data_IF_117092861059
#
_entry.id   IF_117092861059
#
_cell.length_a   1.000
_cell.length_b   1.000
_cell.length_c   1.000
_cell.angle_alpha   90.00
_cell.angle_beta   90.00
_cell.angle_gamma   90.00
#
_symmetry.space_group_name_H-M   'P 1'
#
loop_
_entity.id
_entity.type
_entity.pdbx_description
1 polymer ?
#
# COMPACT_ATOMS: atom_id res chain seq x y z
N UNK A 1 -10.61 -56.43 12.56
CA UNK A 1 -11.09 -54.89 12.18
C UNK A 1 -10.49 -53.61 13.27
N UNK A 2 -9.06 -53.78 12.95
CA UNK A 2 -8.87 -52.51 14.15
C UNK A 2 -8.97 -51.07 13.39
N UNK A 3 -9.89 -50.61 14.31
CA UNK A 3 -9.93 -49.03 13.41
C UNK A 3 -8.76 -48.26 14.31
N UNK A 4 -7.85 -47.76 13.45
CA UNK A 4 -7.20 -46.67 14.24
C UNK A 4 -7.44 -45.67 14.15
N UNK A 5 -6.93 -44.69 15.46
CA UNK A 5 -7.57 -43.75 16.65
C UNK A 5 -6.61 -42.65 15.70
N UNK A 6 -7.37 -41.65 14.92
CA UNK A 6 -6.09 -40.56 14.18
C UNK A 6 -6.27 -39.40 15.27
N UNK A 7 -5.18 -38.73 15.85
CA UNK A 7 -5.11 -37.83 16.38
C UNK A 7 -5.94 -36.59 16.07
N UNK A 8 -7.02 -35.80 16.75
CA UNK A 8 -7.63 -34.76 16.57
C UNK A 8 -6.91 -33.43 16.50
N UNK A 9 -6.13 -33.05 15.40
CA UNK A 9 -5.08 -32.26 15.33
C UNK A 9 -6.45 -30.49 15.84
N UNK A 10 -6.59 -30.16 16.87
CA UNK A 10 -7.26 -28.89 17.06
C UNK A 10 -6.52 -27.69 16.86
N UNK A 11 -7.26 -27.19 15.76
CA UNK A 11 -6.53 -26.14 15.06
C UNK A 11 -6.82 -25.10 16.19
N UNK A 12 -5.93 -24.35 16.44
CA UNK A 12 -6.15 -23.08 17.73
C UNK A 12 -6.27 -21.96 16.96
N UNK A 13 -7.19 -20.77 17.13
CA UNK A 13 -7.76 -19.84 16.61
C UNK A 13 -6.80 -18.69 16.47
N UNK A 14 -6.70 -18.06 15.31
CA UNK A 14 -5.48 -17.27 14.96
C UNK A 14 -5.63 -16.16 15.76
N UNK A 15 -4.59 -16.27 16.64
CA UNK A 15 -4.47 -14.67 17.62
C UNK A 15 -4.44 -13.19 17.11
N UNK A 16 -5.55 -12.58 16.44
CA UNK A 16 -5.67 -11.83 16.55
C UNK A 16 -4.63 -10.68 17.07
N UNK A 17 -3.10 -10.47 16.13
CA UNK A 17 -2.29 -9.36 16.07
C UNK A 17 -3.04 -8.30 16.84
N UNK A 18 -2.58 -8.25 17.81
CA UNK A 18 -2.88 -6.82 18.30
C UNK A 18 -1.59 -5.61 17.08
N UNK A 19 -2.84 -4.54 16.72
CA UNK A 19 -2.56 -3.08 16.15
C UNK A 19 -1.19 -2.30 16.64
N UNK A 20 -1.14 -2.86 18.57
CA UNK A 20 0.51 -2.45 19.00
C UNK A 20 1.66 -2.68 18.46
N UNK A 21 1.63 -3.63 17.92
CA UNK A 21 3.20 -4.37 17.09
C UNK A 21 3.35 -3.60 15.97
N UNK A 22 2.39 -2.69 14.62
CA UNK A 22 2.40 -1.83 14.21
C UNK A 22 3.17 -0.52 14.78
N UNK A 23 2.64 -0.16 15.94
CA UNK A 23 3.22 0.32 16.71
C UNK A 23 4.86 0.72 16.76
N UNK A 24 5.61 -0.39 16.76
CA UNK A 24 6.82 -0.60 16.64
C UNK A 24 7.52 -0.09 15.36
N UNK A 25 6.72 0.13 14.48
CA UNK A 25 7.25 1.34 13.24
C UNK A 25 7.47 2.03 12.92
N UNK A 26 6.64 2.89 13.70
CA UNK A 26 6.03 4.48 14.30
C UNK A 26 8.09 5.30 14.08
N UNK A 27 8.36 4.63 14.69
CA UNK A 27 10.13 5.26 14.95
C UNK A 27 10.78 5.36 13.50
N UNK A 28 10.73 4.25 12.74
CA UNK A 28 11.37 3.85 11.62
C UNK A 28 10.61 4.86 9.95
N UNK A 29 8.80 5.26 10.52
CA UNK A 29 8.17 6.04 9.40
C UNK A 29 8.40 7.51 10.17
N UNK A 30 9.03 8.02 10.95
CA UNK A 30 9.54 9.24 11.43
C UNK A 30 9.92 10.43 10.60
N UNK A 31 11.44 9.59 10.48
CA UNK A 31 12.45 10.49 9.23
C UNK A 31 11.77 10.79 8.22
N UNK A 32 10.86 9.84 7.66
CA UNK A 32 10.51 10.23 6.09
C UNK A 32 9.26 10.64 6.10
N UNK A 33 8.45 11.27 7.08
CA UNK A 33 7.01 11.88 7.23
C UNK A 33 6.69 12.69 6.31
N UNK A 34 7.76 13.66 5.71
CA UNK A 34 7.04 14.94 4.54
C UNK A 34 7.04 13.97 3.02
N UNK A 35 7.46 12.58 3.18
CA UNK A 35 7.11 12.28 1.91
C UNK A 35 6.12 11.26 2.32
N UNK A 36 5.99 10.60 3.61
CA UNK A 36 4.02 10.11 3.92
C UNK A 36 3.14 10.97 3.29
N UNK A 37 3.81 12.57 3.89
CA UNK A 37 2.78 13.89 3.54
C UNK A 37 2.21 13.21 2.18
N UNK A 38 3.50 13.63 1.40
CA UNK A 38 3.52 14.05 0.40
C UNK A 38 2.88 12.72 -0.64
N UNK A 39 2.79 11.33 -0.02
CA UNK A 39 2.14 10.36 -0.73
C UNK A 39 0.79 10.07 -0.18
N UNK A 40 0.14 10.36 0.60
CA UNK A 40 -0.87 11.11 1.14
C UNK A 40 -1.90 12.13 0.57
N UNK A 41 -1.27 13.32 0.09
CA UNK A 41 -1.41 14.12 -1.06
C UNK A 41 -1.90 14.13 -2.09
N UNK A 42 -0.80 13.18 -2.76
CA UNK A 42 -0.75 12.10 -3.83
C UNK A 42 -1.80 11.36 -4.15
N UNK A 43 -2.33 9.99 -2.84
CA UNK A 43 -3.58 9.47 -2.99
C UNK A 43 -4.55 10.55 -3.01
N UNK A 44 -4.76 11.88 -2.41
CA UNK A 44 -6.42 12.16 -2.15
C UNK A 44 -6.79 12.71 -3.56
N UNK A 45 -5.39 13.37 -4.21
CA UNK A 45 -5.11 14.37 -6.26
C UNK A 45 -5.55 12.85 -6.71
N UNK A 46 -5.71 11.13 -6.50
CA UNK A 46 -5.39 10.53 -7.78
C UNK A 46 -7.08 10.45 -7.15
N UNK A 47 -7.25 10.12 -5.67
CA UNK A 47 -8.93 9.70 -5.68
C UNK A 47 -9.98 10.58 -6.18
N UNK A 48 -9.58 12.18 -6.31
CA UNK A 48 -10.61 13.27 -6.74
C UNK A 48 -10.06 13.27 -8.58
N UNK A 49 -9.58 12.77 -8.75
CA UNK A 49 -9.36 12.49 -10.44
C UNK A 49 -10.28 11.36 -10.56
N UNK A 50 -10.34 10.39 -10.30
CA UNK A 50 -10.89 9.30 -10.92
C UNK A 50 -12.53 9.27 -10.63
N UNK A 51 -12.60 10.43 -9.85
CA UNK A 51 -14.31 10.85 -9.26
C UNK A 51 -14.91 11.98 -10.62
N UNK A 52 -13.75 12.42 -11.01
CA UNK A 52 -13.71 13.92 -12.06
C UNK A 52 -14.03 13.16 -13.44
N UNK A 53 -13.16 12.06 -13.39
CA UNK A 53 -13.22 11.17 -15.10
C UNK A 53 -14.82 11.10 -15.59
N UNK A 54 -15.73 10.21 -14.66
CA UNK A 54 -16.92 9.68 -15.02
C UNK A 54 -17.62 11.29 -15.25
N UNK A 55 -17.89 11.88 -14.80
CA UNK A 55 -18.32 13.85 -14.77
C UNK A 55 -17.71 14.09 -16.22
N UNK A 56 -16.45 13.83 -16.42
CA UNK A 56 -16.03 14.54 -17.70
C UNK A 56 -16.66 13.72 -18.86
N UNK A 57 -16.47 12.41 -18.86
CA UNK A 57 -17.04 11.51 -19.98
C UNK A 57 -18.64 11.39 -19.76
N UNK A 58 -19.33 12.08 -18.78
CA UNK A 58 -20.47 12.55 -19.30
C UNK A 58 -20.63 13.58 -19.95
N UNK A 59 -20.15 15.15 -19.32
CA UNK A 59 -19.89 16.46 -20.11
C UNK A 59 -19.76 15.88 -21.59
N UNK A 60 -18.68 15.02 -21.61
CA UNK A 60 -18.49 14.87 -23.37
C UNK A 60 -19.53 14.47 -24.15
N UNK A 61 -20.19 13.51 -23.86
CA UNK A 61 -21.15 12.41 -24.36
C UNK A 61 -22.21 13.84 -24.40
N UNK A 62 -22.65 14.07 -23.48
CA UNK A 62 -23.61 15.36 -23.22
C UNK A 62 -23.50 16.50 -24.69
N UNK A 63 -22.53 16.74 -24.30
CA UNK A 63 -21.76 17.77 -25.97
C UNK A 63 -21.90 16.83 -27.34
N UNK A 64 -21.53 15.87 -27.43
CA UNK A 64 -21.81 15.35 -28.74
C UNK A 64 -23.01 14.69 -29.34
N UNK A 65 -23.85 14.56 -28.37
CA UNK A 65 -25.51 13.54 -28.72
C UNK A 65 -26.22 15.04 -28.65
N UNK A 66 -26.15 15.93 -27.48
CA UNK A 66 -27.18 16.75 -27.17
C UNK A 66 -27.49 18.28 -27.73
N UNK A 67 -26.60 18.22 -28.34
CA UNK A 67 -26.50 19.50 -29.50
C UNK A 67 -26.09 20.77 -28.37
N UNK A 68 -25.06 21.76 -29.24
CA UNK A 68 -23.94 22.46 -28.13
C UNK A 68 -24.27 23.64 -27.09
N UNK A 69 -24.85 22.81 -26.12
CA UNK A 69 -25.17 23.57 -24.88
C UNK A 69 -24.03 24.22 -24.17
N UNK A 70 -23.43 25.48 -25.10
CA UNK A 70 -21.86 26.48 -24.71
C UNK A 70 -22.27 26.66 -23.06
N UNK A 71 -21.77 26.52 -22.04
CA UNK A 71 -21.42 26.85 -21.09
C UNK A 71 -22.02 25.90 -20.15
N UNK A 72 -22.90 24.65 -20.75
CA UNK A 72 -23.34 23.84 -19.58
C UNK A 72 -22.44 22.26 -19.47
N UNK A 73 -21.49 22.37 -18.45
CA UNK A 73 -20.60 21.32 -18.10
C UNK A 73 -19.34 21.46 -17.27
N UNK A 74 -18.65 20.59 -16.91
CA UNK A 74 -17.31 21.02 -16.36
C UNK A 74 -16.24 21.46 -17.69
N UNK A 75 -16.12 21.58 -18.28
CA UNK A 75 -15.36 21.79 -19.80
C UNK A 75 -16.76 22.54 -20.39
N UNK A 76 -17.48 23.22 -19.84
CA UNK A 76 -18.96 24.11 -21.03
C UNK A 76 -18.08 25.08 -21.97
N UNK A 77 -17.48 25.80 -21.19
CA UNK A 77 -16.00 27.03 -21.92
C UNK A 77 -15.33 26.61 -23.41
N UNK A 78 -15.24 25.30 -23.81
CA UNK A 78 -14.88 24.53 -24.85
C UNK A 78 -15.76 23.69 -25.81
N UNK A 79 -15.28 23.76 -26.93
CA UNK A 79 -16.11 23.43 -28.07
C UNK A 79 -15.86 21.65 -27.88
N UNK A 80 -15.65 20.54 -28.55
CA UNK A 80 -16.07 19.91 -28.29
C UNK A 80 -14.91 18.67 -28.84
N UNK A 81 -13.98 19.11 -29.54
CA UNK A 81 -12.26 19.46 -29.28
C UNK A 81 -11.74 19.34 -28.24
N UNK A 82 -12.24 20.45 -28.05
CA UNK A 82 -11.32 21.24 -26.32
C UNK A 82 -11.64 20.43 -25.40
N UNK A 83 -13.02 19.91 -25.19
CA UNK A 83 -13.37 18.96 -24.08
C UNK A 83 -12.53 17.70 -24.37
N UNK A 84 -12.60 16.86 -25.15
CA UNK A 84 -11.43 15.53 -25.57
C UNK A 84 -9.95 16.00 -25.29
N UNK A 85 -9.73 17.31 -25.91
CA UNK A 85 -8.06 17.57 -25.28
C UNK A 85 -8.06 17.70 -23.34
N UNK A 86 -9.12 18.35 -23.04
CA UNK A 86 -9.09 18.49 -21.36
C UNK A 86 -9.35 16.72 -21.09
N UNK A 87 -10.00 15.72 -21.39
CA UNK A 87 -9.93 14.38 -21.00
C UNK A 87 -9.04 14.18 -21.16
N UNK A 88 -7.81 14.14 -22.14
CA UNK A 88 -6.53 13.38 -22.48
C UNK A 88 -5.91 14.04 -21.34
N UNK A 89 -5.59 15.35 -21.14
CA UNK A 89 -5.29 16.34 -20.42
C UNK A 89 -5.32 15.62 -19.04
N UNK A 90 -7.03 15.46 -18.18
CA UNK A 90 -6.99 14.62 -16.96
C UNK A 90 -6.37 13.32 -16.75
N UNK A 91 -6.55 12.59 -18.09
CA UNK A 91 -6.38 10.58 -17.67
C UNK A 91 -5.03 11.40 -17.65
N UNK A 92 -3.89 11.84 -18.29
CA UNK A 92 -3.06 11.86 -18.55
C UNK A 92 -2.05 12.37 -16.91
N UNK A 93 -2.71 13.72 -16.29
CA UNK A 93 -2.53 14.55 -15.18
C UNK A 93 -2.51 13.25 -13.98
N UNK A 94 -3.64 11.96 -13.94
CA UNK A 94 -4.66 11.14 -13.09
C UNK A 94 -3.33 9.92 -13.61
N UNK A 95 -2.86 9.66 -14.34
CA UNK A 95 -1.44 8.34 -14.64
C UNK A 95 -0.84 9.04 -14.12
N UNK A 96 0.04 10.24 -14.47
CA UNK A 96 0.35 11.09 -13.27
C UNK A 96 1.13 11.10 -12.14
N UNK A 97 -0.11 11.41 -11.18
CA UNK A 97 -0.28 11.44 -9.87
C UNK A 97 -0.14 10.07 -9.30
N UNK A 98 -0.78 9.26 -10.12
CA UNK A 98 -0.31 7.42 -9.51
C UNK A 98 0.39 7.21 -9.83
N UNK A 99 1.17 7.14 -10.40
CA UNK A 99 2.63 7.04 -10.44
C UNK A 99 3.67 7.77 -10.01
N UNK A 100 3.73 9.15 -9.53
CA UNK A 100 4.22 9.69 -8.28
C UNK A 100 3.70 9.08 -6.81
N UNK A 101 2.72 8.70 -7.12
CA UNK A 101 2.01 7.85 -5.55
C UNK A 101 3.08 6.83 -5.52
N UNK A 102 2.59 5.94 -6.36
CA UNK A 102 3.41 4.47 -6.36
C UNK A 102 4.87 4.76 -6.24
N UNK A 103 5.58 5.32 -6.72
CA UNK A 103 6.78 5.59 -6.52
C UNK A 103 7.49 5.77 -5.40
N UNK A 104 6.50 7.25 -4.89
CA UNK A 104 6.82 7.62 -3.18
C UNK A 104 6.41 6.42 -2.42
N UNK A 105 5.61 5.62 -2.48
CA UNK A 105 5.17 4.83 -1.62
C UNK A 105 6.06 3.53 -1.25
N UNK A 106 6.50 3.29 -2.85
CA UNK A 106 7.88 2.27 -2.61
C UNK A 106 9.13 2.33 -2.11
N UNK A 107 9.42 3.73 -2.67
CA UNK A 107 10.38 4.15 -1.78
C UNK A 107 10.64 3.97 -0.52
N UNK A 108 9.23 4.80 0.14
CA UNK A 108 9.30 4.42 1.71
C UNK A 108 9.84 3.47 1.89
N UNK A 109 8.98 2.08 1.72
CA UNK A 109 8.53 0.61 2.37
C UNK A 109 10.24 0.50 1.84
N UNK A 110 11.23 0.35 0.58
CA UNK A 110 12.24 -0.14 0.83
C UNK A 110 13.13 0.52 1.73
N UNK A 111 13.23 2.17 1.88
CA UNK A 111 14.34 2.31 3.16
C UNK A 111 13.80 2.62 4.30
N UNK A 112 12.57 1.94 4.69
CA UNK A 112 11.89 1.46 6.02
C UNK A 112 12.11 0.08 6.00
N UNK A 113 11.97 -0.59 5.60
CA UNK A 113 12.85 -2.34 5.21
C UNK A 113 14.49 -2.50 4.93
N UNK A 114 15.47 -1.39 4.68
CA UNK A 114 16.37 -1.24 4.80
C UNK A 114 16.80 -0.98 6.44
N UNK A 115 16.57 0.66 7.20
CA UNK A 115 16.12 0.57 8.40
C UNK A 115 15.95 -0.21 9.18
N UNK A 116 15.19 -1.23 9.31
CA UNK A 116 14.57 -2.23 10.32
C UNK A 116 15.44 -3.16 9.96
N UNK A 117 16.44 -3.67 9.00
CA UNK A 117 17.41 -4.74 8.82
C UNK A 117 18.09 -4.20 9.51
N UNK A 118 18.80 -3.07 9.19
CA UNK A 118 19.83 -2.34 10.24
C UNK A 118 19.93 -2.73 11.54
N UNK A 119 18.78 -2.07 12.23
CA UNK A 119 18.21 -2.34 13.50
C UNK A 119 18.49 -3.67 14.05
N UNK A 120 17.86 -4.36 12.87
CA UNK A 120 17.50 -5.87 13.92
C UNK A 120 19.35 -6.66 13.84
N UNK A 121 19.95 -6.44 12.74
CA UNK A 121 20.89 -6.65 12.61
C UNK A 121 22.06 -5.84 14.02
N UNK A 122 21.96 -4.70 14.25
CA UNK A 122 23.24 -3.93 15.62
C UNK A 122 22.52 -5.09 16.83
N UNK A 123 20.96 -4.76 16.85
CA UNK A 123 20.67 -5.70 17.96
C UNK A 123 21.25 -6.88 17.98
N UNK A 124 21.39 -7.58 17.62
CA UNK A 124 21.88 -8.94 17.14
C UNK A 124 23.35 -9.53 17.85
N UNK A 125 23.89 -7.77 17.41
CA UNK A 125 26.00 -8.01 17.36
C UNK A 125 25.53 -7.73 18.51
N UNK A 126 25.15 -7.01 19.26
CA UNK A 126 25.12 -6.18 20.73
C UNK A 126 24.55 -7.50 22.17
N UNK A 127 24.08 -8.60 21.31
CA UNK A 127 23.42 -9.46 22.14
C UNK A 127 24.45 -10.48 22.92
N UNK A 128 24.44 -10.09 23.93
CA UNK A 128 25.72 -11.40 25.24
C UNK A 128 25.97 -12.84 24.47
N UNK A 129 26.97 -13.16 24.73
CA UNK A 129 27.45 -14.66 24.56
C UNK A 129 26.30 -15.33 25.19
N UNK A 130 26.14 -15.68 26.30
CA UNK A 130 25.45 -16.42 27.35
C UNK A 130 23.63 -16.39 26.88
N UNK A 131 23.58 -15.59 25.41
CA UNK A 131 22.53 -15.75 25.28
C UNK A 131 22.53 -16.97 23.87
N UNK A 132 23.82 -17.15 22.93
CA UNK A 132 23.83 -18.29 22.40
C UNK A 132 24.23 -19.18 23.02
N UNK A 133 24.68 -19.50 23.95
CA UNK A 133 24.70 -20.83 25.38
C UNK A 133 23.60 -21.19 25.51
N UNK A 134 22.45 -20.75 25.69
CA UNK A 134 20.88 -20.61 26.29
C UNK A 134 20.09 -21.37 24.73
N UNK A 135 20.38 -20.97 24.23
CA UNK A 135 19.51 -21.94 22.33
C UNK A 135 20.05 -22.95 22.02
N UNK A 136 19.50 -24.08 22.79
CA UNK A 136 19.69 -25.40 21.95
C UNK A 136 18.89 -25.10 20.61
N UNK A 137 19.33 -25.13 19.65
CA UNK A 137 19.31 -24.97 18.57
C UNK A 137 18.32 -25.52 17.65
N UNK A 138 17.96 -26.97 18.35
CA UNK A 138 16.82 -27.81 17.52
C UNK A 138 15.47 -27.60 17.87
N UNK A 139 14.55 -26.98 19.25
CA UNK A 139 13.18 -26.93 19.03
C UNK A 139 13.02 -25.55 18.74
N UNK A 140 13.57 -24.59 18.28
CA UNK A 140 12.78 -23.17 18.08
C UNK A 140 13.78 -23.17 16.53
N UNK A 141 14.13 -23.74 15.90
CA UNK A 141 14.18 -23.96 14.67
C UNK A 141 12.78 -24.91 13.74
N UNK A 142 12.91 -25.79 14.26
CA UNK A 142 11.49 -26.32 14.19
C UNK A 142 10.32 -25.87 13.65
N UNK A 143 10.30 -24.92 14.94
CA UNK A 143 8.89 -24.25 14.82
C UNK A 143 9.14 -22.95 13.81
N UNK A 144 9.82 -22.40 13.84
CA UNK A 144 9.98 -21.35 13.14
C UNK A 144 9.99 -21.61 11.31
N UNK A 145 11.12 -23.04 11.13
CA UNK A 145 10.64 -23.62 9.45
C UNK A 145 9.14 -23.84 9.52
N UNK A 146 8.57 -24.28 10.25
CA UNK A 146 7.06 -25.09 10.27
C UNK A 146 6.14 -23.89 10.03
N UNK A 147 6.36 -22.84 10.41
CA UNK A 147 5.46 -21.59 10.56
C UNK A 147 5.77 -20.68 9.51
N UNK A 148 7.20 -20.58 8.62
CA UNK A 148 7.29 -20.17 6.99
C UNK A 148 7.22 -21.46 5.87
N UNK A 149 6.45 -22.37 6.04
CA UNK A 149 5.88 -22.81 4.54
C UNK A 149 4.73 -22.04 4.14
N UNK A 150 4.76 -21.40 3.11
CA UNK A 150 3.87 -21.25 2.45
C UNK A 150 2.68 -22.43 1.86
#
# INVERSE_FOLDING_TARGET
MHRACLPTVTSSPPIARPLSALRGLLPFLRPHRGRVALAFVLLCLGSAAILVVPLAFRDLIDAGFGGDVAGAGLFGAQGLDGRFVALVGLALFWAVVVAARYYTVSWIGERVTADLRSAVYARVLHQSPQFFETLQTGEVLSRLTGDTTL
#
